data_IF_301141271218
#
_entry.id   IF_301141271218
#
_cell.length_a   1.000
_cell.length_b   1.000
_cell.length_c   1.000
_cell.angle_alpha   90.00
_cell.angle_beta   90.00
_cell.angle_gamma   90.00
#
_symmetry.space_group_name_H-M   'P 1'
#
loop_
_entity.id
_entity.type
_entity.pdbx_description
1 polymer ?
#
# COMPACT_ATOMS: atom_id res chain seq x y z
N UNK A 1 -12.79 -15.10 7.79
CA UNK A 1 -11.66 -14.64 7.23
C UNK A 1 -11.58 -13.49 7.35
N UNK A 2 -10.32 -12.80 7.34
CA UNK A 2 -10.10 -11.19 7.69
C UNK A 2 -9.31 -10.68 6.60
N UNK A 3 -9.19 -9.85 5.99
CA UNK A 3 -8.59 -8.92 4.79
C UNK A 3 -8.01 -8.00 5.54
N UNK A 4 -6.12 -7.57 5.03
CA UNK A 4 -5.30 -6.87 5.36
C UNK A 4 -4.28 -6.00 4.65
N UNK A 5 -4.02 -5.58 4.42
CA UNK A 5 -2.66 -4.88 3.41
C UNK A 5 -1.40 -3.95 4.04
N UNK A 6 -0.67 -3.79 3.43
CA UNK A 6 0.63 -3.50 3.66
C UNK A 6 1.45 -2.07 3.46
N UNK A 7 0.06 -1.32 2.65
CA UNK A 7 0.38 -0.31 2.16
C UNK A 7 1.34 1.09 2.98
N UNK A 8 2.26 1.11 2.44
CA UNK A 8 2.80 2.43 3.24
C UNK A 8 4.21 1.53 3.93
N UNK A 9 3.75 0.24 4.43
CA UNK A 9 4.92 -0.63 5.02
C UNK A 9 5.90 -0.46 4.59
N UNK A 10 6.66 -0.58 3.43
CA UNK A 10 7.33 -1.26 2.92
C UNK A 10 8.26 0.31 1.97
N UNK A 11 7.70 1.46 1.88
CA UNK A 11 8.53 2.50 1.71
C UNK A 11 8.23 3.73 2.25
N UNK A 12 7.35 3.53 3.82
CA UNK A 12 6.77 4.64 4.21
C UNK A 12 5.55 5.45 3.90
N UNK A 13 5.95 5.43 2.09
CA UNK A 13 4.74 5.59 1.10
C UNK A 13 4.06 5.25 0.91
N UNK A 14 2.27 5.72 1.43
CA UNK A 14 1.45 4.92 0.45
C UNK A 14 1.51 5.31 -1.16
N UNK A 15 1.97 4.67 -2.21
CA UNK A 15 2.38 5.01 -3.33
C UNK A 15 1.53 4.44 -4.38
N UNK A 16 0.62 3.44 -3.71
CA UNK A 16 -0.16 2.83 -4.58
C UNK A 16 0.33 1.13 -5.09
N UNK A 17 1.31 0.75 -4.28
CA UNK A 17 1.94 -0.71 -4.64
C UNK A 17 1.71 -1.28 -3.41
N UNK A 18 1.37 -1.70 -3.33
CA UNK A 18 0.84 -3.07 -1.60
C UNK A 18 0.02 -4.29 -2.16
N UNK A 19 0.34 -5.26 -1.06
CA UNK A 19 -0.59 -6.34 -0.85
C UNK A 19 -1.65 -6.52 -0.47
N UNK A 20 -2.75 -6.85 -0.76
CA UNK A 20 -4.21 -7.38 0.24
C UNK A 20 -3.61 -8.53 0.32
N UNK A 21 -3.97 -8.76 1.41
CA UNK A 21 -3.73 -10.16 2.06
C UNK A 21 -4.94 -11.03 2.92
N UNK A 22 -5.60 -11.84 2.23
CA UNK A 22 -6.27 -12.27 3.27
C UNK A 22 -5.74 -13.33 3.77
N UNK A 23 -6.42 -14.14 5.46
CA UNK A 23 -5.89 -15.06 6.38
C UNK A 23 -7.43 -15.56 6.80
N UNK A 24 -7.67 -16.46 6.68
CA UNK A 24 -8.61 -17.49 7.33
C UNK A 24 -7.95 -18.66 8.61
N UNK A 25 -7.92 -18.45 9.48
CA UNK A 25 -7.54 -19.10 10.82
C UNK A 25 -8.20 -20.46 11.08
N UNK A 26 -9.34 -20.17 10.76
CA UNK A 26 -10.63 -21.47 11.53
C UNK A 26 -11.34 -21.63 10.63
N UNK A 27 -12.03 -22.49 10.47
CA UNK A 27 -12.91 -23.44 9.38
C UNK A 27 -12.49 -23.63 8.37
N UNK A 28 -13.36 -24.06 7.41
CA UNK A 28 -12.97 -25.12 6.25
C UNK A 28 -12.56 -24.39 5.39
N UNK A 29 -11.42 -24.91 4.86
CA UNK A 29 -10.51 -23.77 3.85
C UNK A 29 -11.50 -23.41 2.33
N UNK A 30 -11.13 -22.33 1.74
CA UNK A 30 -11.56 -22.42 0.45
C UNK A 30 -10.83 -23.18 -0.72
N UNK A 31 -11.39 -23.56 -2.04
CA UNK A 31 -10.84 -24.00 -3.24
C UNK A 31 -11.21 -22.67 -3.82
N UNK A 32 -11.87 -21.68 -4.04
CA UNK A 32 -11.57 -21.04 -5.46
C UNK A 32 -11.56 -19.39 -4.54
N UNK A 33 -11.19 -18.85 -4.31
CA UNK A 33 -10.75 -17.03 -4.23
C UNK A 33 -11.15 -16.11 -5.04
N UNK A 34 -11.93 -15.12 -4.76
CA UNK A 34 -11.64 -13.78 -5.89
C UNK A 34 -11.46 -12.91 -4.88
N UNK A 35 -10.84 -11.79 -5.32
CA UNK A 35 -10.69 -10.66 -4.88
C UNK A 35 -11.47 -9.36 -5.46
N UNK A 36 -12.67 -8.44 -5.10
CA UNK A 36 -12.77 -7.43 -5.76
C UNK A 36 -12.64 -5.92 -5.16
N UNK A 37 -12.30 -5.28 -6.16
CA UNK A 37 -11.91 -3.62 -6.05
C UNK A 37 -12.89 -2.83 -6.28
N UNK A 38 -13.73 -2.24 -5.67
CA UNK A 38 -14.58 -1.08 -6.19
C UNK A 38 -15.34 -1.81 -6.77
N UNK A 39 -16.33 -2.61 -6.58
CA UNK A 39 -17.06 -4.12 -6.59
C UNK A 39 -16.69 -4.65 -7.83
N UNK A 40 -15.22 -4.46 -8.88
CA UNK A 40 -14.93 -4.99 -9.85
C UNK A 40 -14.00 -6.19 -9.42
N UNK A 41 -14.13 -7.57 -10.12
CA UNK A 41 -13.00 -8.40 -9.95
C UNK A 41 -11.95 -7.92 -10.48
N UNK A 42 -11.04 -8.35 -9.87
CA UNK A 42 -9.48 -8.14 -10.10
C UNK A 42 -8.40 -9.05 -9.90
N UNK A 43 -9.05 -10.23 -8.73
CA UNK A 43 -7.74 -11.20 -8.95
C UNK A 43 -8.93 -12.89 -8.81
N UNK A 44 -8.38 -13.87 -9.22
CA UNK A 44 -8.70 -15.31 -9.04
C UNK A 44 -7.71 -15.89 -8.79
N UNK A 45 -8.25 -17.34 -7.97
CA UNK A 45 -6.80 -18.07 -7.06
C UNK A 45 -7.88 -19.70 -7.50
N UNK A 46 -7.30 -20.14 -7.73
CA UNK A 46 -7.23 -21.96 -7.18
C UNK A 46 -6.96 -22.27 -6.26
N UNK A 47 -7.57 -22.98 -4.69
CA UNK A 47 -6.27 -22.96 -3.80
C UNK A 47 -6.61 -24.73 -3.47
N UNK A 48 -5.49 -25.08 -2.58
CA UNK A 48 -5.32 -26.21 -2.16
C UNK A 48 -6.27 -26.49 -0.66
N UNK A 49 -7.15 -26.86 -0.46
CA UNK A 49 -7.71 -27.38 0.82
C UNK A 49 -7.15 -28.03 1.64
N UNK A 50 -6.65 -27.15 2.69
CA UNK A 50 -5.47 -27.88 3.57
C UNK A 50 -6.31 -27.83 5.57
N UNK A 51 -7.31 -27.87 5.14
CA UNK A 51 -8.02 -27.84 6.80
C UNK A 51 -7.79 -28.69 7.67
N UNK A 52 -7.54 -28.68 9.10
CA UNK A 52 -7.97 -27.61 9.77
C UNK A 52 -6.64 -25.94 9.93
N UNK A 53 -5.84 -26.50 8.93
CA UNK A 53 -4.86 -25.71 8.78
C UNK A 53 -4.90 -24.27 8.44
N UNK A 54 -4.52 -22.92 8.74
CA UNK A 54 -4.85 -22.13 8.72
C UNK A 54 -4.60 -21.25 6.67
N UNK A 55 -5.43 -20.79 6.22
CA UNK A 55 -5.29 -20.43 4.82
C UNK A 55 -4.76 -18.98 4.71
N UNK A 56 -3.96 -18.88 3.88
CA UNK A 56 -3.46 -17.56 3.66
C UNK A 56 -3.20 -17.04 2.23
N UNK A 57 -3.85 -16.21 1.43
CA UNK A 57 -3.97 -15.71 0.08
C UNK A 57 -3.12 -13.99 0.04
N UNK A 58 -2.17 -13.97 -0.69
CA UNK A 58 -1.45 -12.55 -1.23
C UNK A 58 -2.03 -12.10 -2.42
N UNK A 59 -2.74 -11.31 -2.71
CA UNK A 59 -3.16 -10.73 -4.09
C UNK A 59 -1.71 -9.05 -4.43
N UNK A 60 -1.14 -8.86 -5.03
CA UNK A 60 -0.57 -8.17 -5.13
C UNK A 60 -1.10 -6.78 -6.17
N UNK A 61 -0.98 -5.17 -5.55
CA UNK A 61 -2.16 -4.41 -6.12
C UNK A 61 -0.77 -3.79 -6.53
N UNK A 62 -0.45 -3.19 -7.52
CA UNK A 62 0.16 -1.81 -8.48
C UNK A 62 -0.56 -0.51 -9.24
N UNK A 63 0.16 0.41 -9.36
CA UNK A 63 -0.45 1.53 -9.95
C UNK A 63 -1.95 2.19 -9.80
N UNK A 64 -1.91 1.93 -8.12
CA UNK A 64 -3.01 2.65 -8.33
C UNK A 64 -2.62 4.35 -7.95
N UNK A 65 -3.72 5.66 -8.46
CA UNK A 65 -3.57 6.58 -7.95
C UNK A 65 -3.92 7.51 -6.76
N UNK A 66 -3.42 8.42 -6.18
CA UNK A 66 -4.26 8.92 -4.99
C UNK A 66 -5.64 8.54 -4.80
N UNK A 67 -6.32 8.00 -3.82
CA UNK A 67 -7.49 7.80 -4.03
C UNK A 67 -7.94 6.80 -2.40
N UNK A 68 -9.67 6.14 -2.69
CA UNK A 68 -9.82 5.01 -1.48
C UNK A 68 -10.25 4.00 -2.34
N UNK A 69 -9.87 3.27 -1.67
CA UNK A 69 -10.20 1.75 -2.54
C UNK A 69 -10.64 0.87 -1.73
N UNK A 70 -12.05 0.51 -1.99
CA UNK A 70 -12.91 -0.35 -0.88
C UNK A 70 -12.47 -2.21 -1.85
N UNK A 71 -12.21 -2.95 -0.57
CA UNK A 71 -11.99 -4.23 -1.34
C UNK A 71 -12.44 -5.63 -0.21
N UNK A 72 -13.25 -6.39 -0.86
CA UNK A 72 -13.23 -7.54 -0.41
C UNK A 72 -13.73 -9.10 -0.95
N UNK A 73 -13.28 -10.04 -0.46
CA UNK A 73 -13.05 -11.43 -0.81
C UNK A 73 -13.96 -12.20 -1.02
N UNK A 74 -13.90 -13.10 -1.73
CA UNK A 74 -15.12 -14.30 -1.50
C UNK A 74 -14.11 -15.45 -1.23
N UNK A 75 -14.29 -16.76 -0.70
CA UNK A 75 -14.07 -17.65 -0.55
C UNK A 75 -14.68 -18.78 -0.82
N UNK A 76 -14.56 -19.48 -1.81
CA UNK A 76 -15.53 -20.46 -2.16
C UNK A 76 -15.10 -21.72 -2.30
N UNK A 77 -16.09 -22.98 -1.33
CA UNK A 77 -15.48 -24.32 -1.37
C UNK A 77 -17.00 -25.02 -1.64
N UNK A 78 -17.12 -26.82 -1.37
CA UNK A 78 -18.32 -27.41 -1.41
C UNK A 78 -19.25 -26.90 -1.25
N UNK A 79 -19.45 -26.22 -0.04
CA UNK A 79 -20.16 -26.23 1.36
C UNK A 79 -20.86 -24.83 0.79
N UNK A 80 -20.28 -24.04 0.13
CA UNK A 80 -20.87 -22.65 -0.28
C UNK A 80 -19.84 -21.53 -0.36
N UNK A 81 -20.11 -19.98 -0.63
CA UNK A 81 -19.56 -19.15 -0.81
C UNK A 81 -19.40 -18.34 1.14
N UNK A 82 -18.27 -17.80 1.68
CA UNK A 82 -18.04 -16.99 2.61
C UNK A 82 -17.31 -15.52 1.78
N UNK A 83 -18.32 -14.18 2.29
CA UNK A 83 -17.74 -12.77 1.73
C UNK A 83 -17.04 -12.39 2.77
N UNK A 84 -15.65 -11.76 2.74
CA UNK A 84 -15.63 -10.93 4.24
C UNK A 84 -16.08 -9.46 3.99
N UNK A 85 -15.44 -9.20 5.01
CA UNK A 85 -15.96 -7.65 5.89
C UNK A 85 -15.23 -6.58 4.30
N UNK A 86 -15.64 -5.47 4.13
CA UNK A 86 -14.80 -4.56 3.67
C UNK A 86 -13.72 -4.17 4.15
N UNK A 87 -12.19 -4.20 3.60
CA UNK A 87 -11.00 -3.64 3.77
C UNK A 87 -10.99 -2.29 3.16
N UNK A 88 -10.54 -1.15 3.79
CA UNK A 88 -10.37 0.32 2.87
C UNK A 88 -8.86 0.27 2.72
N UNK A 89 -8.25 0.67 1.77
CA UNK A 89 -7.12 1.36 1.49
C UNK A 89 -6.87 2.75 0.65
N UNK A 90 -6.33 3.64 1.66
CA UNK A 90 -6.04 4.90 1.07
C UNK A 90 -4.49 5.57 0.41
N UNK A 91 -4.75 5.57 -1.08
CA UNK A 91 -3.34 6.25 -1.40
C UNK A 91 -3.62 7.49 -1.21
N UNK A 92 -2.37 8.06 -0.92
CA UNK A 92 -1.72 9.58 -0.74
C UNK A 92 -0.23 9.92 -1.31
N UNK A 93 0.14 9.25 -2.15
CA UNK A 93 1.67 9.27 -2.19
C UNK A 93 1.60 8.82 -3.81
N UNK A 94 1.01 8.46 -4.54
CA UNK A 94 1.07 7.66 -5.95
C UNK A 94 1.79 8.33 -6.87
N UNK A 95 2.13 9.62 -6.63
CA UNK A 95 3.06 10.78 -7.41
C UNK A 95 3.86 11.61 -6.27
N UNK A 96 4.63 11.12 -5.53
CA UNK A 96 5.40 11.94 -5.22
C UNK A 96 5.71 13.33 -5.69
N UNK A 97 5.85 14.67 -4.77
CA UNK A 97 6.06 15.56 -5.56
C UNK A 97 7.60 15.37 -5.40
N UNK A 98 7.88 16.63 -6.65
CA UNK A 98 9.45 16.62 -6.65
C UNK A 98 9.70 16.76 -5.55
N UNK A 99 11.12 15.94 -4.94
CA UNK A 99 11.68 15.99 -3.68
C UNK A 99 12.78 17.54 -3.79
N UNK A 100 11.96 19.00 -3.01
CA UNK A 100 13.20 19.82 -2.66
C UNK A 100 13.52 19.71 -1.43
N UNK A 101 14.74 19.56 -1.73
CA UNK A 101 16.26 19.52 -0.78
C UNK A 101 16.23 20.89 -0.70
N UNK A 102 15.79 21.62 0.82
CA UNK A 102 16.22 22.33 1.35
C UNK A 102 17.14 22.43 1.91
N UNK A 103 18.71 22.61 2.26
CA UNK A 103 19.89 23.25 3.01
C UNK A 103 19.72 23.85 3.63
N UNK A 104 19.58 23.98 4.92
CA UNK A 104 20.15 25.64 5.86
C UNK A 104 21.62 25.22 5.78
N UNK A 105 22.43 25.56 5.12
CA UNK A 105 24.13 25.78 5.31
C UNK A 105 24.25 26.83 5.80
N UNK A 106 24.40 27.30 7.36
CA UNK A 106 24.73 28.10 8.88
C UNK A 106 25.77 27.94 8.44
N UNK A 107 26.96 28.50 7.82
CA UNK A 107 28.20 28.77 7.51
C UNK A 107 28.47 29.59 8.36
N UNK A 108 28.59 29.52 9.75
CA UNK A 108 28.97 30.77 10.76
C UNK A 108 30.04 31.35 10.28
N UNK A 109 30.31 32.37 9.54
CA UNK A 109 31.52 33.38 9.25
C UNK A 109 31.00 34.04 10.36
N UNK A 110 32.41 34.63 11.24
CA UNK A 110 33.00 35.55 11.83
C UNK A 110 34.29 36.13 11.85
N UNK A 111 34.73 36.85 11.22
CA UNK A 111 35.63 37.75 12.06
C UNK A 111 35.69 38.73 10.74
N UNK A 112 35.70 39.98 11.24
CA UNK A 112 36.17 41.08 10.88
C UNK A 112 37.03 41.88 9.84
N UNK A 113 36.68 42.86 9.11
CA UNK A 113 37.08 44.41 8.59
C UNK A 113 38.33 44.04 7.46
N UNK A 114 38.25 44.40 6.23
CA UNK A 114 38.79 46.04 5.68
C UNK A 114 37.87 46.31 4.34
N UNK A 115 37.62 47.78 4.62
CA UNK A 115 37.28 48.29 3.44
C UNK A 115 38.36 49.03 2.30
N UNK A 116 38.18 48.56 1.38
CA UNK A 116 38.44 49.40 0.09
C UNK A 116 37.49 49.88 -0.93
N UNK A 117 37.29 50.63 -1.40
CA UNK A 117 36.38 51.39 -2.38
C UNK A 117 36.66 51.20 -3.94
N UNK A 118 35.38 50.80 -4.91
CA UNK A 118 36.61 51.23 -6.22
C UNK A 118 35.02 52.31 -6.87
N UNK A 119 35.67 53.29 -6.88
CA UNK A 119 35.09 54.08 -8.47
C UNK A 119 34.89 53.64 -9.60
N UNK A 120 33.94 54.16 -10.56
CA UNK A 120 34.10 53.91 -12.15
C UNK A 120 34.92 53.90 -13.01
N UNK A 121 34.95 53.05 -13.66
CA UNK A 121 35.12 53.10 -15.26
C UNK A 121 33.96 53.57 -16.18
#
# INVERSE_FOLDING_TARGET
>A
MVLSDDNGYDTALQNGKYNVTMNMWYGENGRIYKLYENDVLIDTKILTDNSPNAQTVVSAVYGKKNGTYRYFAELTNAFGTTTSSTHVVTVTKAAPDKPVLSNDNYAGATSSDKMIVNVMK
#
